data_IF_308121598268
#
_entry.id   IF_308121598268
#
_cell.length_a   1.000
_cell.length_b   1.000
_cell.length_c   1.000
_cell.angle_alpha   90.00
_cell.angle_beta   90.00
_cell.angle_gamma   90.00
#
_symmetry.space_group_name_H-M   'P 1'
#
loop_
_entity.id
_entity.type
_entity.pdbx_description
1 polymer ?
#
# COMPACT_ATOMS: atom_id res chain seq x y z
N UNK A 1 37.46 -65.49 -65.36
CA UNK A 1 36.33 -66.38 -65.05
C UNK A 1 35.21 -65.86 -66.17
N UNK A 2 35.00 -66.29 -67.11
CA UNK A 2 34.50 -67.63 -68.14
C UNK A 2 32.90 -67.71 -67.49
N UNK A 3 32.22 -68.10 -68.87
CA UNK A 3 32.09 -68.22 -69.90
C UNK A 3 31.20 -67.53 -71.02
N UNK A 4 31.56 -67.44 -72.60
CA UNK A 4 32.02 -68.27 -73.09
C UNK A 4 30.94 -69.55 -73.42
N UNK A 5 30.21 -69.41 -75.08
CA UNK A 5 30.18 -69.92 -75.97
C UNK A 5 29.97 -71.37 -75.39
N UNK A 6 28.75 -71.46 -76.07
CA UNK A 6 28.26 -73.42 -76.13
C UNK A 6 26.83 -73.07 -76.90
N UNK A 7 26.91 -73.08 -77.85
CA UNK A 7 26.72 -74.09 -79.11
C UNK A 7 26.20 -74.22 -80.70
N UNK A 8 27.38 -73.49 -81.61
CA UNK A 8 26.84 -73.63 -82.64
C UNK A 8 26.67 -75.28 -83.49
N UNK A 9 25.77 -75.96 -83.84
CA UNK A 9 25.93 -76.96 -84.86
C UNK A 9 24.71 -77.92 -85.00
N UNK A 10 23.54 -77.30 -85.95
CA UNK A 10 22.91 -77.91 -86.74
C UNK A 10 22.80 -77.44 -88.08
N UNK A 11 23.52 -77.27 -88.79
CA UNK A 11 23.69 -77.22 -90.54
C UNK A 11 23.33 -78.23 -91.10
N UNK A 12 22.92 -77.90 -92.28
CA UNK A 12 22.26 -79.06 -93.44
C UNK A 12 22.00 -79.78 -93.57
N UNK A 13 21.26 -80.12 -94.40
CA UNK A 13 20.83 -79.79 -96.05
C UNK A 13 19.72 -80.97 -96.75
N UNK A 14 18.44 -80.16 -96.84
CA UNK A 14 17.71 -80.72 -98.04
C UNK A 14 16.77 -79.25 -98.71
N UNK A 15 17.62 -78.81 -99.77
CA UNK A 15 17.35 -79.57 -101.09
C UNK A 15 15.77 -79.41 -101.51
N UNK A 16 15.14 -77.94 -102.07
CA UNK A 16 14.77 -77.96 -103.36
C UNK A 16 13.87 -76.50 -103.16
N UNK A 17 14.05 -75.59 -103.91
CA UNK A 17 13.23 -74.85 -104.90
C UNK A 17 12.62 -75.38 -106.29
N UNK A 18 11.65 -75.06 -106.86
CA UNK A 18 11.24 -73.84 -106.50
C UNK A 18 10.15 -73.19 -106.73
N UNK A 19 9.18 -71.84 -106.69
CA UNK A 19 8.16 -71.57 -107.04
C UNK A 19 7.60 -70.52 -106.20
N UNK A 20 8.09 -69.02 -107.05
CA UNK A 20 7.42 -67.83 -106.37
C UNK A 20 6.41 -68.56 -107.41
N UNK A 21 5.15 -67.18 -107.23
CA UNK A 21 4.54 -66.26 -106.84
C UNK A 21 3.22 -66.64 -105.28
N UNK A 22 3.36 -65.45 -104.41
CA UNK A 22 1.86 -64.91 -104.71
C UNK A 22 1.50 -63.88 -103.21
N UNK A 23 2.04 -62.79 -103.38
CA UNK A 23 1.41 -62.01 -102.92
C UNK A 23 -0.12 -61.97 -102.50
N UNK A 24 -0.64 -61.70 -101.06
CA UNK A 24 -2.16 -61.44 -100.39
C UNK A 24 -2.42 -62.02 -99.07
N UNK A 25 -1.51 -62.04 -98.12
CA UNK A 25 -1.94 -61.80 -96.23
C UNK A 25 -1.07 -60.57 -96.18
N UNK A 26 -0.14 -59.56 -96.55
CA UNK A 26 0.31 -58.55 -95.81
C UNK A 26 -0.38 -57.73 -95.06
N UNK A 27 -1.63 -56.98 -96.25
CA UNK A 27 -2.34 -56.23 -96.25
C UNK A 27 -3.45 -56.34 -94.65
N UNK A 28 -3.59 -56.98 -94.40
CA UNK A 28 -4.70 -57.64 -92.99
C UNK A 28 -3.81 -57.32 -91.60
N UNK A 29 -2.71 -57.77 -92.15
CA UNK A 29 -0.88 -57.64 -90.80
C UNK A 29 -0.90 -56.06 -90.64
N UNK A 30 -0.61 -55.48 -91.68
CA UNK A 30 -0.30 -54.15 -91.83
C UNK A 30 -1.17 -52.86 -91.07
N UNK A 31 -2.51 -53.64 -91.90
CA UNK A 31 -3.63 -52.52 -91.44
C UNK A 31 -4.10 -53.26 -89.67
N UNK A 32 -3.72 -53.93 -89.27
CA UNK A 32 -3.82 -54.31 -87.81
C UNK A 32 -2.95 -53.53 -86.88
N UNK A 33 -1.59 -53.72 -87.61
CA UNK A 33 -0.30 -52.83 -87.18
C UNK A 33 -0.25 -51.32 -86.84
N UNK A 34 -1.36 -50.62 -87.91
CA UNK A 34 -1.52 -49.20 -88.35
C UNK A 34 -2.55 -49.12 -87.30
N UNK A 35 -3.75 -49.09 -86.89
CA UNK A 35 -4.42 -49.40 -85.79
C UNK A 35 -3.66 -49.45 -84.77
N UNK A 36 -2.72 -50.29 -83.91
CA UNK A 36 -2.29 -50.46 -83.21
C UNK A 36 -1.73 -49.40 -82.85
N UNK A 37 -0.58 -48.97 -83.72
CA UNK A 37 0.11 -47.74 -83.96
C UNK A 37 -0.64 -46.50 -83.57
N UNK A 38 -1.94 -46.38 -84.28
CA UNK A 38 -3.00 -45.18 -83.54
C UNK A 38 -3.66 -45.15 -81.91
N UNK A 39 -3.44 -46.10 -81.70
CA UNK A 39 -4.15 -46.19 -80.20
C UNK A 39 -2.91 -46.14 -79.75
N UNK A 40 -1.54 -46.52 -79.71
CA UNK A 40 -0.47 -46.12 -79.22
C UNK A 40 -0.07 -44.83 -78.88
N UNK A 41 -0.72 -44.02 -80.12
CA UNK A 41 0.05 -42.44 -80.03
C UNK A 41 -0.98 -42.31 -79.44
N UNK A 42 -2.59 -42.56 -79.48
CA UNK A 42 -3.59 -42.08 -78.48
C UNK A 42 -3.09 -42.32 -77.08
N UNK A 43 -2.66 -42.93 -76.46
CA UNK A 43 -2.38 -43.48 -75.31
C UNK A 43 -1.36 -42.79 -75.15
N UNK A 44 -0.41 -42.12 -76.05
CA UNK A 44 1.16 -41.47 -75.62
C UNK A 44 0.33 -39.92 -75.56
N UNK A 45 -0.44 -39.68 -76.17
CA UNK A 45 -1.25 -37.92 -76.01
C UNK A 45 -1.90 -37.89 -74.74
N UNK A 46 -2.71 -39.05 -74.15
CA UNK A 46 -3.48 -38.72 -72.79
C UNK A 46 -2.15 -39.17 -71.91
N UNK A 47 -1.37 -39.70 -71.88
CA UNK A 47 -0.25 -40.13 -70.85
C UNK A 47 0.10 -38.91 -70.86
N UNK A 48 0.69 -38.05 -72.08
CA UNK A 48 1.62 -36.95 -71.68
C UNK A 48 0.75 -35.53 -71.35
N UNK A 49 -0.93 -35.62 -71.54
CA UNK A 49 -1.52 -34.31 -71.23
C UNK A 49 -1.79 -35.13 -69.14
N UNK A 50 -2.00 -36.21 -69.11
CA UNK A 50 -1.89 -36.92 -67.68
C UNK A 50 -1.10 -35.91 -66.67
N UNK A 51 0.25 -36.29 -67.56
CA UNK A 51 1.71 -36.03 -66.87
C UNK A 51 1.33 -34.51 -66.54
N UNK A 52 0.94 -34.05 -68.00
CA UNK A 52 1.05 -32.55 -67.70
C UNK A 52 -0.07 -31.94 -66.96
N UNK A 53 -0.93 -32.29 -66.49
CA UNK A 53 -2.02 -32.32 -65.25
C UNK A 53 -1.73 -32.40 -63.56
N UNK A 54 -0.94 -33.41 -63.96
CA UNK A 54 -0.64 -33.74 -62.60
C UNK A 54 0.78 -33.18 -61.90
N UNK A 55 1.66 -32.69 -63.08
CA UNK A 55 3.15 -31.70 -62.34
C UNK A 55 2.49 -30.34 -62.47
N UNK A 56 1.08 -29.84 -63.15
CA UNK A 56 0.54 -28.46 -62.31
C UNK A 56 -0.12 -28.38 -61.07
N UNK A 57 -0.87 -29.80 -60.29
CA UNK A 57 -1.69 -30.18 -59.52
C UNK A 57 -0.27 -30.14 -58.26
N UNK A 58 0.49 -31.22 -58.65
CA UNK A 58 1.91 -31.09 -58.17
C UNK A 58 2.30 -29.72 -57.43
N UNK A 59 2.61 -28.92 -58.54
CA UNK A 59 3.33 -27.39 -58.26
C UNK A 59 2.14 -26.54 -57.21
N UNK A 60 0.58 -26.65 -57.61
CA UNK A 60 -0.26 -26.11 -57.03
C UNK A 60 0.01 -26.54 -55.27
N UNK A 61 -0.22 -27.92 -54.98
CA UNK A 61 -0.14 -27.91 -54.16
C UNK A 61 1.27 -28.37 -53.17
N UNK A 62 2.38 -28.03 -53.73
CA UNK A 62 3.85 -27.18 -53.15
C UNK A 62 3.66 -25.50 -53.13
N UNK A 63 2.76 -25.15 -53.76
CA UNK A 63 2.85 -23.96 -53.30
C UNK A 63 1.70 -23.51 -52.06
N UNK A 64 0.52 -24.23 -52.36
CA UNK A 64 0.16 -24.36 -50.70
C UNK A 64 0.81 -24.61 -49.55
N UNK A 65 1.37 -25.66 -49.60
CA UNK A 65 2.23 -26.17 -48.41
C UNK A 65 2.79 -25.19 -48.29
N UNK A 66 3.49 -24.15 -49.19
CA UNK A 66 5.09 -23.47 -48.58
C UNK A 66 3.82 -22.25 -47.88
N UNK A 67 3.05 -21.89 -48.60
CA UNK A 67 2.06 -20.48 -48.42
C UNK A 67 1.32 -21.05 -46.65
N UNK A 68 1.28 -22.35 -46.68
CA UNK A 68 -0.03 -22.95 -45.11
C UNK A 68 1.54 -22.85 -44.06
N UNK A 69 2.60 -23.69 -44.84
CA UNK A 69 3.85 -23.60 -43.78
C UNK A 69 4.31 -21.91 -43.05
N UNK A 70 4.27 -20.81 -44.69
CA UNK A 70 5.05 -19.38 -44.02
C UNK A 70 3.45 -18.94 -43.13
N UNK A 71 2.41 -19.38 -43.29
CA UNK A 71 1.52 -18.54 -42.01
C UNK A 71 1.22 -19.44 -41.03
N UNK A 72 1.69 -20.83 -40.77
CA UNK A 72 1.98 -21.15 -39.24
C UNK A 72 3.44 -20.42 -38.93
N UNK A 73 4.66 -20.68 -39.42
CA UNK A 73 5.97 -20.34 -38.79
C UNK A 73 5.40 -18.80 -38.40
N UNK A 74 4.24 -17.95 -39.21
CA UNK A 74 4.06 -16.55 -38.58
C UNK A 74 3.24 -16.45 -37.26
N UNK A 75 2.32 -17.54 -37.50
CA UNK A 75 1.48 -17.20 -36.37
C UNK A 75 1.96 -18.14 -34.68
N UNK A 76 3.09 -18.87 -35.30
CA UNK A 76 4.15 -18.99 -34.02
C UNK A 76 4.65 -18.07 -33.51
N UNK A 77 5.42 -17.27 -34.35
CA UNK A 77 5.76 -16.13 -33.58
C UNK A 77 4.67 -15.26 -32.90
N UNK A 78 3.27 -14.85 -33.56
CA UNK A 78 2.66 -14.27 -33.10
C UNK A 78 1.99 -14.51 -31.37
N UNK A 79 2.10 -15.71 -31.45
CA UNK A 79 1.94 -16.71 -30.77
C UNK A 79 2.89 -16.20 -29.61
N UNK A 80 4.59 -16.58 -29.73
CA UNK A 80 5.16 -16.65 -28.70
C UNK A 80 5.20 -14.66 -28.50
N UNK A 81 5.18 -14.34 -28.99
CA UNK A 81 4.89 -12.59 -28.39
C UNK A 81 3.73 -11.95 -27.78
N UNK A 82 2.80 -12.92 -28.06
CA UNK A 82 1.36 -12.65 -27.33
C UNK A 82 1.31 -13.30 -25.76
N UNK A 83 2.97 -14.94 -26.03
CA UNK A 83 2.47 -15.19 -24.53
C UNK A 83 3.60 -14.31 -23.49
N UNK A 84 4.51 -13.99 -24.60
CA UNK A 84 5.75 -13.05 -23.53
C UNK A 84 4.60 -11.74 -23.06
N UNK A 85 4.10 -11.12 -23.86
CA UNK A 85 3.35 -10.11 -23.47
C UNK A 85 2.25 -10.21 -21.93
N UNK A 86 1.57 -11.59 -22.29
CA UNK A 86 0.59 -12.04 -21.16
C UNK A 86 1.56 -11.92 -19.57
N UNK A 87 2.45 -13.10 -19.77
CA UNK A 87 3.65 -12.97 -18.84
C UNK A 87 4.32 -11.92 -18.09
N UNK A 88 4.70 -10.68 -18.99
CA UNK A 88 4.99 -9.44 -18.90
C UNK A 88 4.21 -9.05 -18.25
N UNK A 89 2.57 -8.31 -18.48
CA UNK A 89 1.53 -7.95 -18.01
C UNK A 89 0.92 -8.79 -16.50
N UNK A 90 1.26 -10.23 -16.83
CA UNK A 90 1.13 -10.74 -14.97
C UNK A 90 2.03 -10.51 -14.48
N UNK A 91 3.27 -10.42 -14.62
CA UNK A 91 4.22 -10.03 -13.57
C UNK A 91 3.76 -8.27 -13.20
N UNK A 92 3.40 -7.30 -13.84
CA UNK A 92 2.86 -6.51 -13.59
C UNK A 92 2.26 -6.21 -12.57
N UNK A 93 1.14 -6.72 -12.92
CA UNK A 93 -0.06 -6.73 -12.31
C UNK A 93 0.26 -8.02 -10.72
N UNK A 94 0.89 -8.39 -10.53
CA UNK A 94 0.97 -8.97 -9.34
C UNK A 94 1.96 -8.07 -8.36
N UNK A 95 2.79 -7.27 -8.88
CA UNK A 95 3.21 -6.19 -8.18
C UNK A 95 2.88 -5.07 -7.79
N UNK A 96 1.83 -4.36 -9.52
CA UNK A 96 0.74 -3.78 -8.51
C UNK A 96 -0.31 -4.03 -7.47
N UNK A 97 -0.67 -5.23 -7.40
CA UNK A 97 -1.33 -5.84 -6.40
C UNK A 97 -0.43 -5.81 -4.79
N UNK A 98 0.75 -6.38 -4.87
CA UNK A 98 1.48 -6.34 -3.96
C UNK A 98 2.20 -4.51 -3.50
N UNK A 99 2.16 -3.85 -4.59
CA UNK A 99 2.05 -2.44 -3.97
C UNK A 99 0.88 -1.85 -3.38
N UNK A 100 -0.34 -2.12 -3.91
CA UNK A 100 -1.67 -1.47 -3.34
C UNK A 100 -1.75 -2.49 -1.64
N UNK A 101 -1.08 -3.42 -1.59
CA UNK A 101 -1.16 -4.05 0.00
C UNK A 101 -0.81 -3.54 0.78
N UNK A 102 0.46 -3.44 0.57
CA UNK A 102 1.83 -2.26 1.26
C UNK A 102 1.12 -1.03 1.18
N UNK A 103 0.32 -0.11 0.71
CA UNK A 103 -0.44 1.19 0.89
C UNK A 103 -1.48 0.60 1.65
N UNK A 104 -2.40 0.03 1.78
CA UNK A 104 -3.47 -0.59 2.50
C UNK A 104 -3.04 -0.21 3.63
N UNK A 105 -1.86 -1.52 4.17
CA UNK A 105 -1.38 -1.76 5.08
C UNK A 105 -0.52 -0.51 5.90
N UNK A 106 0.14 0.49 5.07
CA UNK A 106 0.49 1.91 5.95
C UNK A 106 -0.46 2.69 5.96
N UNK A 107 -1.74 2.73 5.42
CA UNK A 107 -3.20 3.39 5.51
C UNK A 107 -3.27 3.01 6.99
N UNK A 108 -3.31 2.20 7.10
CA UNK A 108 -4.08 1.27 8.34
C UNK A 108 -3.34 1.50 9.52
N UNK A 109 -2.25 1.65 9.52
CA UNK A 109 -1.39 2.12 10.34
C UNK A 109 -1.40 3.37 10.97
N UNK A 110 -0.89 3.94 9.95
CA UNK A 110 -0.66 5.59 9.53
C UNK A 110 -2.57 6.14 10.47
N UNK A 111 -3.33 5.52 10.19
CA UNK A 111 -5.12 5.89 10.64
C UNK A 111 -5.10 5.48 11.86
N UNK A 112 -4.25 4.74 12.62
CA UNK A 112 -4.39 3.73 14.00
C UNK A 112 -3.38 5.01 14.77
N UNK A 113 -2.40 5.16 14.21
CA UNK A 113 -0.91 6.28 14.86
C UNK A 113 -2.01 7.54 15.01
N UNK A 114 -2.65 8.39 14.06
CA UNK A 114 -3.90 9.66 14.00
C UNK A 114 -4.68 9.30 14.99
N UNK A 115 -5.86 8.09 15.12
CA UNK A 115 -6.25 7.89 16.53
C UNK A 115 -5.47 7.76 17.43
N UNK A 116 -4.26 7.09 18.24
CA UNK A 116 -4.00 7.65 19.08
C UNK A 116 -3.39 8.40 19.65
N UNK A 117 -2.86 9.15 18.60
CA UNK A 117 -2.30 10.58 18.82
C UNK A 117 -3.48 11.77 18.99
N UNK A 118 -4.56 11.50 18.38
CA UNK A 118 -5.80 12.36 18.68
C UNK A 118 -6.12 12.23 19.77
N UNK A 119 -6.43 11.06 20.68
CA UNK A 119 -6.93 10.34 22.17
C UNK A 119 -5.77 11.16 22.64
N UNK A 120 -4.43 10.95 22.67
CA UNK A 120 -3.33 11.53 23.29
C UNK A 120 -3.73 12.86 23.86
N UNK A 121 -3.84 13.72 22.91
CA UNK A 121 -3.79 15.24 22.88
C UNK A 121 -5.19 15.70 23.29
N UNK A 122 -6.20 14.88 23.22
CA UNK A 122 -6.97 14.78 24.02
C UNK A 122 -7.37 14.52 25.55
N UNK A 123 -6.38 14.13 26.11
CA UNK A 123 -6.18 13.50 27.38
C UNK A 123 -5.25 14.68 28.06
N UNK A 124 -4.33 15.18 27.23
CA UNK A 124 -3.29 15.99 27.42
C UNK A 124 -4.01 17.31 27.71
N UNK A 125 -4.93 17.90 26.75
CA UNK A 125 -5.49 19.29 27.17
C UNK A 125 -6.83 18.88 28.14
N UNK A 126 -7.22 17.53 28.66
CA UNK A 126 -8.01 17.74 29.31
C UNK A 126 -7.37 17.94 30.96
N UNK A 127 -6.06 17.16 31.45
CA UNK A 127 -5.37 17.48 32.47
C UNK A 127 -4.51 18.51 32.51
N UNK A 128 -4.18 19.01 31.41
CA UNK A 128 -3.99 20.77 31.25
C UNK A 128 -4.94 21.42 31.77
N UNK A 129 -5.58 21.21 31.76
CA UNK A 129 -7.11 22.27 31.86
C UNK A 129 -7.44 21.97 33.80
N UNK A 130 -7.17 21.14 33.95
CA UNK A 130 -7.42 20.48 35.59
C UNK A 130 -6.43 21.38 36.26
N UNK A 131 -5.08 20.69 35.78
CA UNK A 131 -4.00 21.36 36.75
C UNK A 131 -3.74 23.38 36.42
N UNK A 132 -4.63 24.10 35.69
CA UNK A 132 -4.64 25.15 35.11
C UNK A 132 -5.96 25.69 36.41
N UNK A 133 -6.54 24.88 36.41
CA UNK A 133 -7.94 25.23 37.30
C UNK A 133 -7.71 24.92 38.69
N UNK A 134 -7.00 23.80 39.24
CA UNK A 134 -6.56 23.49 40.51
C UNK A 134 -5.53 24.72 41.16
N UNK A 135 -4.29 25.15 40.12
CA UNK A 135 -3.37 26.27 40.49
C UNK A 135 -4.33 27.57 40.56
N UNK A 136 -5.31 27.86 39.76
CA UNK A 136 -5.99 28.97 40.16
C UNK A 136 -6.65 29.17 41.01
N UNK A 137 -7.41 27.86 41.60
CA UNK A 137 -7.73 27.64 42.86
C UNK A 137 -6.97 28.06 44.11
N UNK A 138 -6.00 27.47 43.68
CA UNK A 138 -4.78 27.39 45.01
C UNK A 138 -4.42 29.16 44.87
N UNK A 139 -4.12 29.58 44.26
CA UNK A 139 -3.40 30.79 43.79
C UNK A 139 -4.37 31.88 44.26
N UNK A 140 -5.83 31.54 44.53
CA UNK A 140 -6.81 32.71 45.12
C UNK A 140 -7.27 32.28 46.47
N UNK A 141 -6.80 30.71 47.29
CA UNK A 141 -7.13 30.69 48.12
C UNK A 141 -5.61 31.44 49.21
N UNK A 142 -4.45 31.21 48.75
CA UNK A 142 -3.13 31.92 49.31
C UNK A 142 -3.25 33.34 49.13
N UNK A 143 -4.09 33.80 48.05
CA UNK A 143 -4.19 35.24 47.50
C UNK A 143 -5.24 35.39 49.19
N UNK A 144 -6.28 35.62 48.96
CA UNK A 144 -7.21 35.60 50.29
C UNK A 144 -6.43 35.67 51.75
N UNK A 145 -5.84 34.36 52.16
CA UNK A 145 -4.65 34.01 53.58
C UNK A 145 -4.18 35.01 53.30
N UNK A 146 -3.38 35.54 52.85
CA UNK A 146 -1.97 36.27 52.67
C UNK A 146 -2.70 37.75 53.41
N UNK A 147 -3.90 38.08 51.97
CA UNK A 147 -4.57 39.63 52.46
C UNK A 147 -5.32 39.52 53.94
N UNK A 148 -5.72 38.65 54.51
CA UNK A 148 -6.48 37.85 55.88
C UNK A 148 -5.00 38.53 56.75
N UNK A 149 -3.78 37.83 56.43
CA UNK A 149 -2.78 37.95 57.64
C UNK A 149 -1.79 39.34 57.54
N UNK A 150 -2.60 40.16 56.14
CA UNK A 150 -1.83 41.56 56.09
C UNK A 150 -2.57 42.72 56.48
N UNK A 151 -3.98 42.49 56.77
CA UNK A 151 -5.29 42.93 57.32
C UNK A 151 -4.70 43.15 58.89
N UNK A 152 -4.91 41.51 59.40
CA UNK A 152 -4.56 41.44 60.85
C UNK A 152 -3.24 41.99 61.51
N UNK A 153 -2.27 41.90 60.48
CA UNK A 153 -0.83 42.50 60.96
C UNK A 153 -0.93 43.91 60.79
N UNK A 154 -1.43 44.71 60.00
CA UNK A 154 -2.07 46.01 60.10
C UNK A 154 -2.63 46.42 61.54
N UNK A 155 -3.72 46.00 61.53
CA UNK A 155 -4.75 45.71 62.71
C UNK A 155 -3.89 45.94 64.27
N UNK A 156 -2.92 44.48 64.48
CA UNK A 156 -2.22 44.04 65.38
C UNK A 156 -1.02 45.61 65.29
N UNK A 157 -0.18 46.00 64.37
CA UNK A 157 0.66 46.94 64.75
C UNK A 157 -0.38 48.46 65.25
N UNK A 158 -1.14 48.64 64.49
CA UNK A 158 -2.81 49.81 65.15
C UNK A 158 -2.67 49.75 66.64
N UNK A 159 -3.02 48.74 66.89
CA UNK A 159 -3.78 48.37 68.29
C UNK A 159 -2.12 48.61 69.09
N UNK A 160 -1.00 47.90 68.87
CA UNK A 160 0.02 48.37 69.35
C UNK A 160 1.09 49.20 69.72
N UNK A 161 0.86 50.56 68.49
CA UNK A 161 0.78 51.75 69.16
C UNK A 161 -0.43 52.49 69.72
N UNK A 162 -1.79 52.87 69.31
CA UNK A 162 -2.49 53.24 70.18
C UNK A 162 -2.27 52.61 72.11
N UNK A 163 -1.69 51.59 72.23
CA UNK A 163 -1.38 51.36 73.79
C UNK A 163 -0.22 52.25 73.77
N UNK A 164 1.19 51.88 73.28
CA UNK A 164 2.09 52.94 73.74
C UNK A 164 1.50 54.49 73.47
N UNK A 165 0.69 54.81 72.66
CA UNK A 165 0.39 56.40 73.14
C UNK A 165 -0.29 56.32 74.55
N UNK A 166 -1.10 54.97 74.66
CA UNK A 166 -2.15 55.56 76.06
C UNK A 166 -1.30 55.74 77.06
N UNK A 167 -0.22 54.78 76.98
CA UNK A 167 1.20 54.50 77.96
C UNK A 167 1.75 56.16 78.10
N UNK A 168 1.78 56.42 77.08
CA UNK A 168 3.08 57.55 76.84
C UNK A 168 2.51 59.02 77.57
N UNK A 169 0.96 59.05 77.38
CA UNK A 169 0.16 59.82 77.62
C UNK A 169 -0.47 59.89 79.70
N UNK A 170 0.09 59.20 79.79
CA UNK A 170 0.58 58.33 81.58
C UNK A 170 1.33 59.43 82.30
N UNK A 171 1.11 60.91 82.53
CA UNK A 171 1.73 62.23 82.67
C UNK A 171 1.34 61.43 84.54
N UNK A 172 2.60 62.25 85.42
CA UNK A 172 2.65 62.31 86.44
C UNK A 172 1.34 62.12 87.19
N UNK A 173 0.79 63.42 86.94
CA UNK A 173 -0.40 63.93 87.44
C UNK A 173 -1.78 62.65 87.51
N UNK A 174 -1.93 61.85 86.09
CA UNK A 174 -2.66 60.84 85.44
C UNK A 174 -2.20 60.04 86.60
N UNK A 175 -0.89 59.39 87.36
CA UNK A 175 -0.87 58.54 88.06
C UNK A 175 -1.49 58.72 89.63
N UNK A 176 -1.41 59.91 89.88
CA UNK A 176 -1.79 60.14 90.96
C UNK A 176 -3.10 60.25 91.10
N UNK A 177 -4.21 60.63 89.83
CA UNK A 177 -5.48 60.51 90.05
C UNK A 177 -6.30 59.00 90.13
N UNK A 178 -5.37 58.25 89.37
CA UNK A 178 -5.45 56.98 89.59
C UNK A 178 -5.48 56.22 90.82
N UNK A 179 -4.89 56.58 91.47
CA UNK A 179 -4.48 56.38 93.34
C UNK A 179 -5.47 57.26 93.79
N UNK A 180 -6.67 57.76 93.67
CA UNK A 180 -7.63 58.08 94.11
C UNK A 180 -8.64 57.54 95.06
N UNK A 181 -8.47 57.47 96.73
CA UNK A 181 -9.43 56.89 97.32
C UNK A 181 -11.09 56.81 97.43
N UNK A 182 -11.44 57.89 96.98
CA UNK A 182 -12.50 58.23 97.22
C UNK A 182 -13.77 57.97 96.03
N UNK A 183 -13.35 57.64 94.51
CA UNK A 183 -14.61 57.28 93.65
C UNK A 183 -14.26 56.36 93.11
N UNK A 184 -12.82 56.06 93.05
CA UNK A 184 -12.22 55.09 92.04
C UNK A 184 -12.45 54.74 90.57
N UNK A 185 -12.80 55.61 90.01
CA UNK A 185 -13.52 55.58 88.57
C UNK A 185 -12.29 55.76 87.55
N UNK A 186 -11.26 56.19 87.84
CA UNK A 186 -10.34 56.27 86.70
C UNK A 186 -9.40 55.18 86.76
N UNK A 187 -9.71 54.04 87.91
CA UNK A 187 -9.30 52.69 88.07
C UNK A 187 -9.57 52.01 86.79
N UNK A 188 -11.25 51.47 87.45
CA UNK A 188 -12.11 51.01 86.40
C UNK A 188 -12.01 51.42 85.30
N UNK A 189 -11.94 52.89 84.49
CA UNK A 189 -11.41 53.14 83.36
C UNK A 189 -10.05 52.63 82.53
N UNK A 190 -9.18 52.66 83.59
CA UNK A 190 -8.00 52.04 82.97
C UNK A 190 -8.01 49.97 82.85
N UNK A 191 -8.96 49.79 83.67
CA UNK A 191 -9.24 48.70 83.78
C UNK A 191 -9.92 47.83 82.30
N UNK A 192 -10.51 48.70 82.21
CA UNK A 192 -12.05 48.66 80.98
C UNK A 192 -11.32 49.02 79.97
N UNK A 193 -10.18 49.89 79.38
CA UNK A 193 -9.19 50.01 78.73
C UNK A 193 -8.04 48.71 78.54
N UNK A 194 -7.49 48.37 79.35
CA UNK A 194 -6.82 46.99 79.71
C UNK A 194 -7.80 45.85 78.84
N UNK A 195 -8.75 45.62 79.55
CA UNK A 195 -9.79 44.52 79.16
C UNK A 195 -10.08 44.80 77.77
N UNK A 196 -10.65 45.73 76.92
CA UNK A 196 -10.72 46.36 75.83
C UNK A 196 -9.82 45.89 74.84
N UNK A 197 -8.95 46.30 74.80
CA UNK A 197 -7.38 45.92 74.36
C UNK A 197 -6.80 44.85 73.96
N UNK A 198 -6.68 43.75 75.36
CA UNK A 198 -6.64 42.28 75.65
C UNK A 198 -7.42 41.65 74.53
N UNK A 199 -9.26 41.93 74.66
CA UNK A 199 -10.06 41.56 74.10
C UNK A 199 -9.87 41.66 72.33
N UNK A 200 -9.48 42.84 71.61
CA UNK A 200 -8.85 43.14 70.61
C UNK A 200 -7.74 42.45 70.12
N UNK A 201 -7.14 42.53 71.03
CA UNK A 201 -5.62 41.79 70.43
C UNK A 201 -5.50 40.16 70.56
N UNK A 202 -6.89 39.35 71.56
CA UNK A 202 -6.90 38.18 71.75
C UNK A 202 -7.83 37.95 70.28
N UNK A 203 -8.31 38.55 69.53
CA UNK A 203 -9.22 38.58 68.45
C UNK A 203 -8.23 38.99 67.10
N UNK A 204 -7.24 39.36 67.31
CA UNK A 204 -6.59 39.64 66.33
C UNK A 204 -5.01 37.94 65.72
N UNK A 205 -5.36 37.36 67.14
CA UNK A 205 -4.68 36.27 67.14
C UNK A 205 -4.54 35.02 66.50
N UNK A 206 -3.74 34.34 65.49
CA UNK A 206 -3.32 33.62 64.32
C UNK A 206 -4.21 32.52 65.20
N UNK A 207 -5.23 31.77 64.94
CA UNK A 207 -5.90 30.39 65.22
C UNK A 207 -4.66 29.50 64.41
N UNK A 208 -4.26 28.65 65.82
CA UNK A 208 -3.40 27.35 65.05
C UNK A 208 -3.64 26.54 64.16
N UNK A 209 -2.83 26.39 63.07
CA UNK A 209 -3.39 25.46 62.30
C UNK A 209 -3.98 24.09 62.39
N UNK A 210 -4.81 23.64 62.33
CA UNK A 210 -5.58 22.54 61.87
C UNK A 210 -5.18 21.11 61.82
N UNK A 211 -4.05 20.19 62.20
CA UNK A 211 -3.52 19.19 61.64
C UNK A 211 -4.25 18.15 61.03
#
# INVERSE_FOLDING_TARGET
>A
MCASRILAIMLAAFLALPGAPLAQSGDKRADAAREQARRLQQANRALERDKAELTKEKAASEARAQEAEGRLGALRRNLAVANRRAAELGGELDALRGERDRLTQRLAETEKRLAETGDNLRRESGERKRIEALAAQHAAQHGQTIAQCEERNAKLHGEGVALLEHYRAKSCFAAALQAEPFTGLKRVEVENFVEDARDRLDGLRLAAPSR
#
